data_IF_086946793902
#
_entry.id   IF_086946793902
#
_cell.length_a   1.000
_cell.length_b   1.000
_cell.length_c   1.000
_cell.angle_alpha   90.00
_cell.angle_beta   90.00
_cell.angle_gamma   90.00
#
_symmetry.space_group_name_H-M   'P 1'
#
loop_
_entity.id
_entity.type
_entity.pdbx_description
1 polymer ?
#
# COMPACT_ATOMS: atom_id res chain seq x y z
N UNK A 1 0.51 3.68 21.63
CA UNK A 1 -0.50 3.81 20.66
C UNK A 1 -0.16 2.53 19.26
N UNK A 2 -1.20 1.90 18.86
CA UNK A 2 -1.17 1.12 17.72
C UNK A 2 -0.93 2.16 16.73
N UNK A 3 -0.11 1.33 15.01
CA UNK A 3 -0.36 1.85 14.21
C UNK A 3 -0.81 0.77 13.31
N UNK A 4 -1.43 1.77 12.69
CA UNK A 4 -2.27 1.15 11.40
C UNK A 4 -1.56 1.63 10.16
N UNK A 5 -1.15 0.65 9.44
CA UNK A 5 -0.74 1.35 7.82
C UNK A 5 -2.36 1.14 6.41
N UNK A 6 -2.38 1.93 6.04
CA UNK A 6 -3.29 1.93 4.74
C UNK A 6 -1.91 2.20 3.36
N UNK A 7 -2.06 1.08 2.89
CA UNK A 7 -1.43 0.87 1.87
C UNK A 7 -1.85 0.28 0.31
N UNK A 8 -1.72 0.97 -0.64
CA UNK A 8 -2.04 0.87 -2.27
C UNK A 8 -1.27 0.01 -2.72
N UNK A 9 -1.68 -1.09 -3.36
CA UNK A 9 -1.10 -2.13 -4.73
C UNK A 9 -0.79 -2.19 -5.51
N UNK A 10 0.20 -2.04 -6.35
CA UNK A 10 0.28 -1.75 -7.74
C UNK A 10 0.71 -3.17 -8.34
N UNK A 11 1.63 -3.13 -9.29
CA UNK A 11 2.11 -3.95 -10.29
C UNK A 11 3.63 -4.32 -9.42
N UNK A 12 4.13 -3.09 -8.76
CA UNK A 12 5.65 -3.70 -8.00
C UNK A 12 4.92 -4.26 -6.17
N UNK A 13 5.53 -4.98 -5.72
CA UNK A 13 5.27 -5.30 -4.54
C UNK A 13 6.50 -4.88 -3.56
N UNK A 14 7.49 -4.99 -4.02
CA UNK A 14 8.92 -4.50 -3.56
C UNK A 14 8.62 -3.17 -2.18
N UNK A 15 8.21 -2.35 -2.93
CA UNK A 15 8.01 -0.80 -2.40
C UNK A 15 7.30 -0.99 -0.91
N UNK A 16 6.43 -1.87 -1.18
CA UNK A 16 5.31 -1.89 -0.33
C UNK A 16 5.89 -2.97 0.84
N UNK A 17 6.68 -3.78 0.30
CA UNK A 17 7.45 -4.53 1.92
C UNK A 17 8.32 -3.81 2.36
N UNK A 18 8.63 -2.50 1.53
CA UNK A 18 10.01 -1.82 2.06
C UNK A 18 9.29 -0.42 2.93
N UNK A 19 8.19 -0.09 2.56
CA UNK A 19 7.19 0.68 3.44
C UNK A 19 6.98 -0.23 4.60
N UNK A 20 6.47 -1.31 5.07
CA UNK A 20 5.89 -1.99 6.11
C UNK A 20 7.37 -1.95 7.25
N UNK A 21 8.22 -2.62 6.69
CA UNK A 21 9.28 -3.02 7.19
C UNK A 21 9.92 -1.45 7.38
N UNK A 22 9.83 -0.83 7.52
CA UNK A 22 10.37 0.81 7.51
C UNK A 22 9.32 1.32 8.69
N UNK A 23 8.40 1.39 8.17
CA UNK A 23 7.38 1.74 9.57
C UNK A 23 6.70 0.90 10.59
N UNK A 24 7.17 -0.51 10.38
CA UNK A 24 6.98 -1.42 11.35
C UNK A 24 5.18 -1.19 12.02
N UNK A 25 4.45 -1.26 10.85
CA UNK A 25 3.23 -0.92 12.04
C UNK A 25 2.52 -2.65 12.17
N UNK A 26 1.54 -2.12 13.43
CA UNK A 26 0.82 -3.33 14.07
C UNK A 26 -0.11 -4.02 13.21
N UNK A 27 -0.66 -3.07 12.10
CA UNK A 27 -1.90 -3.32 11.15
C UNK A 27 -1.53 -3.11 9.89
N UNK A 28 -2.01 -3.90 9.07
CA UNK A 28 -1.92 -3.44 7.79
C UNK A 28 -2.83 -3.68 6.71
N UNK A 29 -3.67 -2.54 6.58
CA UNK A 29 -4.50 -2.99 5.71
C UNK A 29 -4.46 -2.35 3.98
N UNK A 30 -4.61 -3.70 3.17
CA UNK A 30 -4.21 -3.83 1.75
C UNK A 30 -5.60 -2.76 0.31
N UNK A 31 -5.35 -1.86 -0.04
CA UNK A 31 -6.12 -1.44 -0.57
C UNK A 31 -5.32 -2.13 -2.28
N UNK A 32 -6.50 -2.97 -2.97
CA UNK A 32 -5.70 -3.56 -3.91
C UNK A 32 -7.40 -3.48 -4.87
N UNK A 33 -6.76 -3.58 -6.16
CA UNK A 33 -7.93 -3.85 -7.45
C UNK A 33 -7.63 -5.18 -8.02
N UNK A 34 -9.81 -5.27 -7.50
CA UNK A 34 -10.24 -6.52 -8.01
C UNK A 34 -9.67 -6.85 -9.37
N UNK A 35 -10.41 -8.27 -9.63
CA UNK A 35 -9.94 -8.45 -11.04
C UNK A 35 -9.21 -9.58 -12.33
N UNK A 36 -8.92 -10.31 -12.77
CA UNK A 36 -7.95 -10.77 -13.12
C UNK A 36 -6.31 -10.49 -13.69
N UNK A 37 -6.65 -9.41 -13.63
CA UNK A 37 -5.45 -8.42 -13.62
C UNK A 37 -5.43 -7.35 -12.82
N UNK A 38 -6.48 -7.66 -11.74
CA UNK A 38 -6.19 -6.68 -10.42
C UNK A 38 -5.02 -7.03 -9.58
N UNK A 39 -4.68 -6.48 -8.38
CA UNK A 39 -3.54 -6.70 -7.17
C UNK A 39 -3.88 -7.27 -6.46
N UNK A 40 -4.96 -7.61 -6.14
CA UNK A 40 -5.64 -8.85 -5.26
C UNK A 40 -4.58 -9.83 -5.37
N UNK A 41 -3.90 -10.55 -6.18
CA UNK A 41 -3.25 -11.30 -6.01
C UNK A 41 -2.17 -11.56 -5.64
N UNK A 42 -1.71 -10.57 -5.26
CA UNK A 42 -0.26 -9.89 -4.55
C UNK A 42 -0.84 -9.81 -2.97
N UNK A 43 -1.87 -9.74 -2.54
CA UNK A 43 -2.19 -9.99 -1.03
C UNK A 43 -2.34 -11.49 -0.42
N UNK A 44 -3.52 -11.86 -1.25
CA UNK A 44 -4.15 -13.29 -0.90
C UNK A 44 -4.41 -14.07 -2.01
N UNK A 45 -3.50 -13.61 -3.03
CA UNK A 45 -2.61 -15.11 -3.93
C UNK A 45 -2.34 -16.19 -2.87
N UNK A 46 -2.66 -17.38 -3.63
CA UNK A 46 -1.93 -18.56 -3.06
C UNK A 46 -0.53 -18.77 -3.75
N UNK A 47 0.52 -19.36 -3.06
CA UNK A 47 1.31 -20.18 -3.84
C UNK A 47 2.67 -18.76 -3.87
N UNK A 48 3.51 -18.12 -4.86
CA UNK A 48 4.06 -17.14 -4.77
C UNK A 48 3.44 -16.11 -6.39
N UNK A 49 2.43 -15.46 -6.01
CA UNK A 49 1.80 -14.60 -6.97
C UNK A 49 2.20 -13.30 -7.22
N UNK A 50 3.28 -12.82 -6.22
CA UNK A 50 4.35 -11.90 -6.42
C UNK A 50 5.68 -11.87 -7.44
N UNK A 51 5.69 -11.16 -8.45
CA UNK A 51 6.60 -11.60 -9.33
C UNK A 51 7.40 -10.53 -9.95
N UNK A 52 8.95 -10.76 -9.93
CA UNK A 52 10.18 -9.97 -9.49
C UNK A 52 10.27 -9.97 -11.68
N UNK A 53 10.12 -8.22 -12.19
CA UNK A 53 9.78 -8.62 -13.70
C UNK A 53 11.79 -7.90 -14.17
N UNK A 54 12.01 -8.15 -15.41
CA UNK A 54 13.14 -7.47 -15.76
C UNK A 54 12.77 -7.50 -17.33
N UNK A 55 12.25 -6.55 -17.60
CA UNK A 55 11.37 -6.00 -19.18
C UNK A 55 10.02 -7.20 -18.76
N UNK A 56 9.94 -7.93 -20.15
CA UNK A 56 8.89 -9.30 -19.59
C UNK A 56 9.08 -10.10 -19.53
N UNK A 57 10.26 -10.39 -18.57
CA UNK A 57 10.28 -11.79 -18.47
C UNK A 57 10.77 -11.50 -16.79
N UNK A 58 10.04 -12.76 -16.72
CA UNK A 58 9.65 -13.00 -15.09
C UNK A 58 11.00 -13.66 -14.35
N UNK A 59 11.48 -12.87 -13.57
CA UNK A 59 13.00 -13.58 -12.92
C UNK A 59 12.87 -14.15 -11.66
N UNK A 60 11.54 -14.13 -11.01
CA UNK A 60 11.23 -14.51 -9.33
C UNK A 60 9.88 -14.30 -9.09
N UNK A 61 9.68 -15.75 -9.18
CA UNK A 61 8.36 -15.32 -7.88
C UNK A 61 8.42 -15.46 -6.34
N UNK A 62 7.68 -15.20 -5.35
CA UNK A 62 7.49 -14.97 -4.30
C UNK A 62 6.49 -14.77 -3.81
N UNK A 63 6.07 -15.13 -2.51
CA UNK A 63 4.99 -15.32 -1.45
C UNK A 63 4.25 -14.20 -1.97
N UNK A 64 3.00 -13.70 -1.31
CA UNK A 64 2.26 -13.09 -1.18
C UNK A 64 2.71 -11.82 -0.58
N UNK A 65 2.29 -10.62 -0.21
CA UNK A 65 2.56 -9.63 0.42
C UNK A 65 3.02 -9.81 2.27
N UNK A 66 1.22 -10.01 2.69
CA UNK A 66 1.64 -10.49 3.75
C UNK A 66 2.58 -11.74 4.47
N UNK A 67 2.90 -12.69 3.47
CA UNK A 67 3.34 -13.93 4.01
C UNK A 67 5.18 -13.19 3.49
N UNK A 68 5.35 -12.58 2.54
CA UNK A 68 6.54 -11.90 2.64
C UNK A 68 7.18 -11.11 4.03
N UNK A 69 6.17 -9.95 4.64
CA UNK A 69 6.27 -9.51 6.06
C UNK A 69 6.05 -10.17 7.18
N UNK A 70 5.76 -11.26 6.88
CA UNK A 70 5.41 -12.15 8.38
C UNK A 70 4.27 -11.31 9.00
N UNK A 71 2.78 -11.21 8.43
CA UNK A 71 1.62 -10.48 9.41
C UNK A 71 1.10 -11.75 9.86
N UNK A 72 1.31 -13.59 9.06
CA UNK A 72 0.87 -14.26 9.94
C UNK A 72 -0.77 -14.24 10.42
N UNK A 73 -1.48 -14.53 11.50
CA UNK A 73 -2.91 -14.57 11.53
C UNK A 73 -2.99 -13.02 11.87
N UNK A 74 -2.09 -12.15 12.03
CA UNK A 74 -2.65 -10.50 12.08
C UNK A 74 -3.48 -9.99 10.82
N UNK A 75 -2.77 -10.61 9.58
CA UNK A 75 -4.23 -10.53 8.44
C UNK A 75 -4.86 -11.19 8.71
N UNK A 76 -6.39 -10.99 8.32
CA UNK A 76 -7.54 -11.23 8.24
C UNK A 76 -7.83 -10.55 6.38
N UNK A 77 -8.04 -11.21 5.59
CA UNK A 77 -8.65 -10.65 4.45
C UNK A 77 -9.68 -9.81 4.63
N UNK A 78 -11.44 -10.22 5.53
CA UNK A 78 -12.46 -9.71 5.47
C UNK A 78 -12.06 -8.33 6.12
N UNK A 79 -10.97 -8.04 7.25
CA UNK A 79 -10.52 -6.84 7.66
C UNK A 79 -10.08 -5.91 7.26
N UNK A 80 -8.87 -6.81 6.32
CA UNK A 80 -7.54 -5.96 6.13
C UNK A 80 -7.83 -5.66 4.61
N UNK A 81 -7.92 -6.47 3.85
CA UNK A 81 -8.19 -5.89 2.37
C UNK A 81 -9.59 -5.00 1.83
N UNK A 82 -9.19 -4.01 1.57
CA UNK A 82 -9.97 -2.87 0.24
C UNK A 82 -10.42 -3.53 -0.89
N UNK A 83 -10.97 -3.95 -1.16
CA UNK A 83 -11.20 -4.16 -2.89
C UNK A 83 -11.68 -3.38 -3.54
N UNK A 84 -11.28 -3.13 -4.54
CA UNK A 84 -12.14 -1.96 -5.46
C UNK A 84 -11.65 -2.46 -7.29
N UNK A 85 -13.39 -2.44 -7.52
CA UNK A 85 -13.80 -3.07 -9.11
C UNK A 85 -13.01 -2.60 -9.73
N UNK A 86 -12.88 -1.02 -9.97
CA UNK A 86 -11.80 -0.03 -10.76
C UNK A 86 -11.03 0.79 -10.43
N UNK A 87 -9.93 0.59 -10.41
CA UNK A 87 -9.03 1.32 -9.49
C UNK A 87 -8.53 2.54 -10.52
N UNK A 88 -9.16 2.83 -12.10
CA UNK A 88 -9.59 4.19 -11.83
C UNK A 88 -10.83 5.14 -12.14
N UNK A 89 -11.73 4.69 -11.19
CA UNK A 89 -12.58 5.19 -10.44
C UNK A 89 -12.22 5.90 -9.50
N UNK A 90 -11.87 6.98 -9.49
CA UNK A 90 -11.47 8.00 -8.24
C UNK A 90 -12.58 7.91 -7.25
N UNK A 91 -14.37 8.32 -7.34
CA UNK A 91 -14.96 7.99 -6.67
C UNK A 91 -15.26 7.11 -5.83
N UNK A 92 -15.20 5.70 -6.21
CA UNK A 92 -14.86 4.69 -5.93
C UNK A 92 -14.00 4.55 -4.79
N UNK A 93 -13.15 4.26 -5.37
CA UNK A 93 -11.62 4.88 -4.61
C UNK A 93 -11.68 5.46 -2.94
N UNK A 94 -11.90 6.70 -3.44
CA UNK A 94 -12.26 7.51 -2.14
C UNK A 94 -12.85 7.21 -1.26
N UNK A 95 -14.35 6.81 -1.93
CA UNK A 95 -15.52 6.84 -0.75
C UNK A 95 -14.99 5.28 0.31
N UNK A 96 -14.54 4.23 -0.43
CA UNK A 96 -13.87 3.03 0.27
C UNK A 96 -12.77 3.37 1.09
N UNK A 97 -11.77 4.08 0.69
CA UNK A 97 -11.14 4.37 1.67
C UNK A 97 -11.45 5.32 3.10
N UNK A 98 -12.06 6.48 2.73
CA UNK A 98 -12.69 7.59 3.31
C UNK A 98 -13.10 6.67 4.44
N UNK A 99 -13.97 6.19 4.21
CA UNK A 99 -15.25 5.17 4.65
C UNK A 99 -14.22 4.45 5.82
N UNK A 100 -13.11 3.82 5.32
CA UNK A 100 -12.16 2.84 6.34
C UNK A 100 -11.36 3.64 6.92
N UNK A 101 -10.98 4.85 6.82
CA UNK A 101 -10.19 5.44 7.89
C UNK A 101 -11.48 6.25 8.79
N UNK A 102 -12.87 6.75 8.19
CA UNK A 102 -13.00 7.35 9.45
C UNK A 102 -13.64 5.97 10.45
N UNK A 103 -14.02 4.96 10.10
CA UNK A 103 -14.43 4.31 10.88
C UNK A 103 -12.92 3.68 11.90
N UNK A 104 -11.99 3.65 11.38
CA UNK A 104 -10.77 3.74 12.35
C UNK A 104 -10.42 4.65 13.01
N UNK A 105 -11.28 5.92 13.02
CA UNK A 105 -11.14 7.15 13.93
C UNK A 105 -12.11 6.95 15.13
N UNK A 106 -12.82 6.29 14.72
CA UNK A 106 -14.53 5.90 15.49
C UNK A 106 -13.59 4.99 16.96
N UNK A 107 -12.59 4.06 16.73
CA UNK A 107 -11.52 3.34 17.48
C UNK A 107 -10.53 4.08 18.18
N UNK A 108 -10.62 4.45 19.28
CA UNK A 108 -9.72 4.71 19.79
C UNK A 108 -8.09 4.55 20.36
N UNK A 109 -7.23 5.07 20.73
CA UNK A 109 -5.74 4.43 20.81
C UNK A 109 -4.98 4.28 19.60
N UNK A 110 -5.50 4.39 18.06
CA UNK A 110 -4.42 4.18 17.24
C UNK A 110 -4.56 5.38 16.20
N UNK A 111 -2.72 5.03 15.75
CA UNK A 111 -1.77 6.17 14.87
C UNK A 111 -2.25 5.55 13.36
N UNK A 112 -3.00 6.42 12.88
CA UNK A 112 -3.22 5.78 11.40
C UNK A 112 -2.57 6.77 10.39
N UNK A 113 -2.04 5.55 9.35
CA UNK A 113 -0.82 6.25 8.57
C UNK A 113 -1.34 5.26 7.22
N UNK A 114 -1.12 6.81 5.90
CA UNK A 114 -0.97 5.95 4.77
C UNK A 114 0.02 5.94 4.33
N UNK A 115 0.11 4.68 2.96
CA UNK A 115 1.40 4.64 2.49
C UNK A 115 0.35 4.74 0.55
N UNK A 116 1.25 6.04 -0.21
CA UNK A 116 1.03 5.91 -1.57
C UNK A 116 1.72 5.27 -2.69
N UNK A 117 2.51 4.63 -2.55
CA UNK A 117 3.67 4.40 -2.90
C UNK A 117 3.15 3.45 -4.45
N UNK A 118 2.25 2.61 -4.67
CA UNK A 118 2.01 1.68 -5.03
C UNK A 118 0.66 2.28 -5.80
N UNK A 119 0.08 1.19 -6.48
CA UNK A 119 -1.35 1.67 -7.28
C UNK A 119 -1.60 1.96 -8.79
N UNK A 120 -2.91 2.73 -9.32
CA UNK A 120 -2.80 3.36 -10.36
C UNK A 120 -2.82 4.81 -9.96
N UNK A 121 -2.38 5.82 -10.50
CA UNK A 121 -2.47 6.92 -10.52
C UNK A 121 -3.90 7.34 -9.76
N UNK A 122 -4.99 6.84 -9.99
CA UNK A 122 -5.89 7.25 -9.39
C UNK A 122 -6.49 6.93 -8.16
N UNK A 123 -5.58 5.87 -7.82
CA UNK A 123 -6.16 4.94 -6.27
C UNK A 123 -5.37 5.73 -5.42
N UNK A 124 -3.83 6.30 -6.10
CA UNK A 124 -2.88 6.92 -5.05
C UNK A 124 -3.38 8.28 -4.92
N UNK A 125 -3.89 8.83 -5.76
CA UNK A 125 -4.81 10.04 -5.55
C UNK A 125 -6.15 10.01 -4.54
N UNK A 126 -6.66 8.73 -4.82
CA UNK A 126 -7.96 8.78 -3.63
C UNK A 126 -7.08 8.76 -2.46
N UNK A 127 -5.99 7.77 -1.75
CA UNK A 127 -5.41 7.63 -0.84
C UNK A 127 -4.84 8.86 -0.79
N UNK A 128 -4.31 9.53 -0.95
CA UNK A 128 -4.12 10.82 -0.98
C UNK A 128 -4.96 11.96 -0.18
N UNK A 129 -5.72 12.03 -1.08
CA UNK A 129 -7.06 12.96 -0.79
C UNK A 129 -7.98 12.42 0.36
N UNK A 130 -7.85 11.33 0.73
CA UNK A 130 -8.86 10.78 1.88
C UNK A 130 -7.83 11.54 3.05
N UNK A 131 -6.62 11.03 2.91
CA UNK A 131 -5.62 10.95 4.15
C UNK A 131 -5.23 12.75 4.45
N UNK A 132 -5.23 13.56 3.46
CA UNK A 132 -5.35 15.14 3.86
C UNK A 132 -6.75 15.17 4.67
N UNK A 133 -8.00 14.71 4.33
CA UNK A 133 -8.93 15.10 4.34
C UNK A 133 -9.18 15.10 5.95
N UNK A 134 -9.18 13.37 6.50
CA UNK A 134 -9.13 12.86 7.80
C UNK A 134 -8.01 13.38 8.45
N UNK A 135 -6.79 14.17 8.03
CA UNK A 135 -5.79 14.33 8.85
C UNK A 135 -4.68 13.27 9.18
N UNK A 136 -4.49 12.38 8.17
CA UNK A 136 -3.52 11.24 8.89
C UNK A 136 -2.24 11.41 8.61
N UNK A 137 -1.79 10.92 8.78
CA UNK A 137 0.34 10.75 8.61
C UNK A 137 0.00 10.46 7.11
N UNK A 138 0.72 11.20 6.09
CA UNK A 138 1.05 9.90 4.51
C UNK A 138 2.90 9.83 4.25
N UNK A 139 2.89 9.22 3.67
CA UNK A 139 4.25 8.21 3.41
C UNK A 139 4.19 8.11 2.06
N UNK A 140 5.73 8.09 1.52
CA UNK A 140 5.76 6.83 -0.09
C UNK A 140 7.23 6.58 0.39
N UNK A 141 7.35 5.78 -0.34
CA UNK A 141 8.42 4.69 -0.89
C UNK A 141 9.32 5.56 -1.90
N UNK A 142 10.45 5.74 -2.50
CA UNK A 142 11.25 6.16 -3.45
C UNK A 142 12.15 5.16 -3.44
N UNK A 143 12.40 4.80 -4.69
CA UNK A 143 13.96 4.42 -5.09
C UNK A 143 15.12 5.71 -5.20
N UNK A 144 16.28 5.24 -3.74
CA UNK A 144 17.30 6.12 -3.92
C UNK A 144 17.73 6.67 -5.43
N UNK A 145 17.50 8.02 -5.64
CA UNK A 145 18.53 8.19 -6.66
C UNK A 145 19.66 9.47 -6.47
N UNK A 146 20.41 7.85 -6.21
CA UNK A 146 21.96 8.99 -5.79
C UNK A 146 22.96 8.75 -7.06
N UNK A 147 22.33 8.35 -8.22
CA UNK A 147 23.20 9.21 -9.62
C UNK A 147 22.33 8.78 -10.64
N UNK A 148 22.02 10.27 -11.68
CA UNK A 148 21.90 10.11 -12.91
C UNK A 148 22.33 9.52 -13.69
N UNK A 149 23.28 8.90 -13.35
CA UNK A 149 24.33 7.57 -14.48
C UNK A 149 23.56 6.20 -13.77
N UNK A 150 23.29 5.72 -12.82
CA UNK A 150 23.11 4.52 -12.12
C UNK A 150 22.37 4.41 -10.93
N UNK A 151 21.06 4.04 -11.16
CA UNK A 151 20.40 3.48 -10.06
C UNK A 151 21.13 2.06 -8.71
N UNK A 152 21.83 3.05 -7.55
CA UNK A 152 22.36 1.95 -6.60
C UNK A 152 20.79 1.71 -6.39
N UNK A 153 21.13 0.05 -5.46
CA UNK A 153 19.65 -0.36 -5.38
C UNK A 153 19.61 0.50 -3.71
N UNK A 154 18.74 1.03 -3.62
CA UNK A 154 18.03 1.17 -1.90
C UNK A 154 16.36 2.01 -2.39
N UNK A 155 15.96 1.71 -1.65
CA UNK A 155 14.24 2.16 -1.17
C UNK A 155 14.07 2.88 -0.36
N UNK A 156 13.49 4.13 -0.06
CA UNK A 156 13.96 4.83 1.30
C UNK A 156 12.16 5.17 1.32
N UNK A 157 11.45 5.23 2.33
CA UNK A 157 10.57 4.99 2.63
C UNK A 157 10.08 6.90 3.72
N UNK A 158 9.41 7.38 3.28
CA UNK A 158 9.71 8.80 3.95
C UNK A 158 8.36 9.83 4.11
N UNK A 159 8.16 10.54 5.22
CA UNK A 159 7.39 10.63 5.46
C UNK A 159 6.46 12.29 4.37
N UNK A 160 5.32 12.41 4.03
CA UNK A 160 4.95 13.41 2.87
C UNK A 160 5.01 14.70 3.91
N UNK A 161 5.17 16.09 3.80
CA UNK A 161 4.85 17.22 4.38
C UNK A 161 3.36 17.47 3.73
N UNK A 162 2.23 17.73 4.34
CA UNK A 162 0.95 18.31 4.47
C UNK A 162 0.55 19.37 4.79
N UNK A 163 1.53 20.53 5.10
CA UNK A 163 1.08 21.21 5.83
C UNK A 163 1.29 22.53 4.73
N UNK A 164 0.98 22.21 3.52
CA UNK A 164 0.53 23.05 2.35
C UNK A 164 -0.66 23.43 3.25
N UNK A 165 -1.62 23.11 4.03
CA UNK A 165 -2.98 23.53 4.10
C UNK A 165 -2.83 25.05 4.97
#
# INVERSE_FOLDING_TARGET
MSKILLVTVGGSFQPIITAIRSLQPDRVIFIASDGEKGSKSQVIGEGTPCEVRRGAEVIERLPNIPTQVDLGENFQPERDLILVQNPDNLAECYSKICNCIRKLQQESGHQIMADYTGGTKTLSAALVMAAVECGISLYITIAARDNLVKVERGELTQKVDTSFK
#
